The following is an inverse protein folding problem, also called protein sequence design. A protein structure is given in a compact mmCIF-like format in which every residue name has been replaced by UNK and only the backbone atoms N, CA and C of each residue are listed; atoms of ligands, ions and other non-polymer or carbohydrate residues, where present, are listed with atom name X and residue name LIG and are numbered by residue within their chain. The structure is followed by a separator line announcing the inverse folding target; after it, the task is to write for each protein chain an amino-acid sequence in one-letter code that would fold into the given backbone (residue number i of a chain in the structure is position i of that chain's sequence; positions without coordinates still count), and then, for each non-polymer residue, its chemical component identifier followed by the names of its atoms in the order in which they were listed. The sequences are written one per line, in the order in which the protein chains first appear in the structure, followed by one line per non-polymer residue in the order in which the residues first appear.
data_IF_125680558549
#
_entry.id   IF_125680558549
#
_cell.length_a   1.000
_cell.length_b   1.000
_cell.length_c   1.000
_cell.angle_alpha   90.00
_cell.angle_beta   90.00
_cell.angle_gamma   90.00
#
_symmetry.space_group_name_H-M   'P 1'
#
loop_
_entity.id
_entity.type
_entity.pdbx_description
1 polymer ?
#
# COMPACT_ATOMS: atom_id res chain seq x y z
N UNK A 1 4.08 -14.12 10.07
CA UNK A 1 4.84 -14.18 8.73
C UNK A 1 5.90 -13.17 9.83
N UNK A 2 6.84 -13.02 8.60
CA UNK A 2 8.30 -12.13 9.26
C UNK A 2 7.58 -11.08 8.49
N UNK A 3 7.65 -9.61 8.79
CA UNK A 3 7.14 -8.48 7.95
C UNK A 3 7.61 -8.19 6.47
N UNK A 4 9.11 -8.48 6.58
CA UNK A 4 9.59 -8.49 5.79
C UNK A 4 9.58 -9.08 4.66
N UNK A 5 8.85 -10.90 4.94
CA UNK A 5 8.64 -11.34 3.77
C UNK A 5 7.04 -10.67 3.21
N UNK A 6 6.39 -10.57 3.63
CA UNK A 6 5.33 -9.69 3.74
C UNK A 6 5.20 -8.33 2.53
N UNK A 7 5.89 -7.62 3.27
CA UNK A 7 6.32 -6.35 2.22
C UNK A 7 7.11 -7.03 0.76
N UNK A 8 8.00 -7.96 1.05
CA UNK A 8 8.57 -8.30 -0.06
C UNK A 8 7.72 -8.86 -1.46
N UNK A 9 6.71 -9.80 -0.96
CA UNK A 9 6.04 -10.34 -1.87
C UNK A 9 4.72 -9.30 -2.31
N UNK A 10 4.26 -8.54 -1.61
CA UNK A 10 3.35 -7.32 -2.01
C UNK A 10 3.88 -6.98 -2.96
N UNK A 11 5.25 -6.21 -2.81
CA UNK A 11 5.83 -5.17 -3.86
C UNK A 11 6.61 -5.76 -4.54
N UNK A 12 6.52 -7.12 -4.83
CA UNK A 12 6.67 -7.92 -6.10
C UNK A 12 5.54 -8.30 -6.69
N UNK A 13 4.44 -8.54 -6.22
CA UNK A 13 3.38 -8.59 -7.00
C UNK A 13 2.77 -7.05 -7.55
N UNK A 14 2.88 -6.19 -6.79
CA UNK A 14 2.48 -4.56 -7.70
C UNK A 14 3.47 -4.83 -8.46
N UNK A 15 4.64 -5.04 -9.01
CA UNK A 15 5.60 -4.66 -9.52
C UNK A 15 4.85 -5.95 -10.89
N UNK A 16 4.90 -6.64 -10.76
CA UNK A 16 4.72 -7.81 -11.83
C UNK A 16 3.09 -7.56 -12.14
N UNK A 17 2.31 -6.86 -11.60
CA UNK A 17 1.20 -6.57 -12.20
C UNK A 17 1.18 -5.29 -13.18
N UNK A 18 2.00 -4.41 -12.24
CA UNK A 18 2.72 -2.97 -13.12
C UNK A 18 3.11 -3.16 -14.83
N UNK A 19 3.93 -4.21 -14.33
CA UNK A 19 4.77 -5.09 -15.74
C UNK A 19 3.83 -5.76 -16.77
N UNK A 20 2.99 -6.11 -15.76
CA UNK A 20 1.74 -6.63 -16.94
C UNK A 20 0.67 -6.41 -17.85
N UNK A 21 -0.05 -4.50 -17.24
CA UNK A 21 -0.11 -3.68 -17.46
C UNK A 21 0.57 -2.87 -18.63
N UNK A 22 1.90 -2.61 -18.25
CA UNK A 22 3.10 -1.91 -19.20
C UNK A 22 3.02 -2.82 -20.23
N UNK A 23 3.13 -3.62 -20.53
CA UNK A 23 3.32 -4.64 -21.83
C UNK A 23 1.60 -4.90 -22.72
N UNK A 24 0.54 -4.97 -21.20
CA UNK A 24 -0.51 -4.80 -22.59
C UNK A 24 -0.76 -3.57 -23.19
N UNK A 25 -0.14 -2.39 -22.72
CA UNK A 25 -0.65 -0.99 -23.00
C UNK A 25 0.44 -0.56 -23.84
N UNK A 26 1.89 -0.70 -23.89
CA UNK A 26 3.19 -0.84 -24.56
C UNK A 26 2.87 -1.14 -26.31
N UNK A 27 2.79 -2.54 -25.93
CA UNK A 27 2.44 -3.44 -27.85
C UNK A 27 1.57 -2.76 -28.29
N UNK A 28 0.00 -2.68 -28.19
CA UNK A 28 -0.42 -1.30 -29.32
C UNK A 28 0.30 -0.66 -29.23
N UNK A 29 0.70 0.16 -28.17
CA UNK A 29 0.98 1.91 -28.59
C UNK A 29 2.13 2.09 -29.50
N UNK A 30 3.09 1.07 -29.86
CA UNK A 30 4.32 0.80 -30.62
C UNK A 30 3.96 0.66 -31.72
N UNK A 31 2.63 0.28 -32.29
CA UNK A 31 1.92 0.23 -33.47
C UNK A 31 1.29 1.65 -34.13
N UNK A 32 1.06 2.59 -33.32
CA UNK A 32 0.33 3.56 -33.31
C UNK A 32 0.67 4.90 -33.20
N UNK A 33 1.90 4.82 -32.59
CA UNK A 33 2.80 5.90 -31.82
C UNK A 33 4.34 5.71 -32.76
N UNK A 34 4.41 6.80 -33.58
CA UNK A 34 5.49 6.93 -34.57
C UNK A 34 6.98 7.03 -33.41
N UNK A 35 6.89 7.32 -32.40
CA UNK A 35 8.14 7.44 -31.45
C UNK A 35 8.24 6.40 -30.75
N UNK A 36 8.77 5.22 -30.62
CA UNK A 36 9.36 4.04 -29.44
C UNK A 36 9.71 5.20 -28.00
N UNK A 37 10.33 6.15 -28.41
CA UNK A 37 10.39 6.59 -26.49
C UNK A 37 9.07 6.87 -26.18
N UNK A 38 8.17 8.09 -26.85
CA UNK A 38 6.62 8.17 -27.03
C UNK A 38 5.85 7.27 -26.34
N UNK A 39 5.73 5.94 -27.26
CA UNK A 39 5.18 4.95 -26.75
C UNK A 39 5.28 4.46 -25.11
N UNK A 40 6.68 4.29 -25.15
CA UNK A 40 7.32 3.76 -23.90
C UNK A 40 7.00 4.64 -22.79
N UNK A 41 7.43 6.04 -23.07
CA UNK A 41 6.40 6.79 -21.94
C UNK A 41 5.35 7.00 -21.41
N UNK A 42 4.13 7.15 -22.35
CA UNK A 42 3.27 7.07 -22.64
C UNK A 42 2.41 6.03 -22.40
N UNK A 43 3.06 4.59 -22.06
CA UNK A 43 2.25 3.36 -21.91
C UNK A 43 2.66 3.57 -20.25
N UNK A 44 4.10 3.88 -19.79
CA UNK A 44 4.64 4.03 -18.77
C UNK A 44 3.75 4.67 -17.46
N UNK A 45 2.99 5.98 -18.08
CA UNK A 45 1.89 6.76 -17.30
C UNK A 45 0.82 6.05 -17.02
N UNK A 46 0.31 5.25 -17.95
CA UNK A 46 -1.28 4.95 -18.51
C UNK A 46 -1.00 3.56 -17.56
N UNK A 47 -0.23 2.73 -17.57
CA UNK A 47 0.19 1.76 -16.59
C UNK A 47 0.16 1.76 -15.16
N UNK A 48 1.20 3.01 -15.08
CA UNK A 48 1.55 3.35 -13.45
C UNK A 48 -0.05 3.70 -12.89
N UNK A 49 -0.87 4.33 -13.46
CA UNK A 49 -2.05 5.28 -13.04
C UNK A 49 -2.82 3.80 -13.12
N UNK A 50 -3.01 2.74 -13.52
CA UNK A 50 -4.14 2.05 -14.13
C UNK A 50 -3.71 0.90 -12.92
N UNK A 51 -2.51 -0.06 -13.03
CA UNK A 51 -1.87 -0.76 -12.10
C UNK A 51 -2.04 -0.36 -10.50
N UNK A 52 -1.67 0.99 -10.55
CA UNK A 52 -1.50 1.51 -8.86
C UNK A 52 -3.55 1.08 -8.68
N UNK A 53 -4.15 1.54 -9.58
CA UNK A 53 -5.55 1.64 -9.13
C UNK A 53 -6.36 0.10 -9.20
N UNK A 54 -5.20 -0.87 -9.53
CA UNK A 54 -5.59 -1.90 -9.44
C UNK A 54 -5.60 -2.73 -8.43
N UNK A 55 -3.83 -2.13 -7.92
CA UNK A 55 -3.41 -2.89 -6.58
C UNK A 55 -4.27 -2.65 -5.90
N UNK A 56 -4.92 -1.58 -5.28
CA UNK A 56 -5.59 -1.65 -4.15
C UNK A 56 -6.74 -2.20 -4.09
N UNK A 57 -7.52 -2.48 -5.32
CA UNK A 57 -8.54 -3.43 -5.41
C UNK A 57 -8.19 -4.45 -5.19
N UNK A 58 -7.35 -5.61 -6.05
CA UNK A 58 -7.16 -6.77 -6.42
C UNK A 58 -5.44 -7.58 -5.04
N UNK A 59 -5.05 -6.33 -4.17
CA UNK A 59 -3.94 -6.89 -3.64
C UNK A 59 -4.56 -6.50 -2.41
N UNK A 60 -5.91 -6.50 -1.97
CA UNK A 60 -6.33 -6.05 -0.66
C UNK A 60 -5.96 -7.04 0.69
N UNK A 61 -6.14 -8.43 -0.17
CA UNK A 61 -5.72 -9.40 1.52
C UNK A 61 -3.96 -9.38 1.73
N UNK A 62 -3.26 -9.12 0.95
CA UNK A 62 -1.62 -8.97 1.31
C UNK A 62 -1.55 -7.79 2.01
N UNK A 63 -2.27 -6.03 1.63
CA UNK A 63 -2.42 -4.75 2.70
C UNK A 63 -2.91 -5.31 3.96
N UNK A 64 -3.57 -5.44 4.03
CA UNK A 64 -4.45 -6.12 5.84
C UNK A 64 -3.30 -6.88 6.12
N UNK A 65 -2.60 -7.78 5.77
CA UNK A 65 -1.89 -8.77 6.58
C UNK A 65 -0.39 -8.05 6.75
N UNK A 66 -0.22 -7.20 6.37
CA UNK A 66 1.02 -5.86 6.01
C UNK A 66 0.44 -4.65 7.59
N UNK A 67 -0.65 -4.48 7.46
CA UNK A 67 -1.00 -3.14 7.93
C UNK A 67 -1.14 -4.53 9.55
N UNK A 68 -1.74 -6.11 9.88
CA UNK A 68 -1.30 -6.44 10.85
C UNK A 68 -0.50 -6.65 11.65
N UNK A 69 1.00 -6.77 10.62
CA UNK A 69 2.06 -7.22 10.90
C UNK A 69 2.99 -6.06 11.14
N UNK A 70 2.43 -4.79 11.14
CA UNK A 70 3.01 -3.31 11.64
C UNK A 70 2.35 -3.36 12.81
N UNK A 71 0.95 -3.57 13.03
CA UNK A 71 0.00 -3.12 14.29
C UNK A 71 0.72 -4.24 15.18
N UNK A 72 1.11 -5.67 15.00
CA UNK A 72 1.60 -6.46 16.14
C UNK A 72 3.07 -5.93 16.84
N UNK A 73 3.76 -5.69 15.46
CA UNK A 73 5.11 -4.95 15.86
C UNK A 73 4.82 -3.72 16.72
N UNK A 74 3.87 -3.03 16.58
CA UNK A 74 3.77 -1.48 17.53
C UNK A 74 2.76 -1.43 18.45
N UNK A 75 2.44 -2.50 18.95
CA UNK A 75 1.45 -2.82 19.95
C UNK A 75 2.22 -2.69 21.16
N UNK A 76 3.76 -3.39 21.28
CA UNK A 76 4.49 -3.45 22.27
C UNK A 76 5.08 -2.77 22.51
N UNK A 77 5.75 -1.77 21.58
CA UNK A 77 6.34 -0.51 21.76
C UNK A 77 5.89 0.45 22.52
N UNK A 78 6.57 0.80 23.85
CA UNK A 78 5.86 2.00 24.72
C UNK A 78 5.85 3.33 24.25
N UNK A 79 4.72 3.52 24.04
CA UNK A 79 4.23 4.65 23.37
C UNK A 79 4.38 5.86 24.55
N UNK A 80 4.62 7.23 24.50
CA UNK A 80 3.91 8.22 25.41
C UNK A 80 2.33 8.03 25.24
N UNK A 81 2.41 8.75 26.66
CA UNK A 81 0.75 9.04 26.71
C UNK A 81 0.16 10.04 25.65
N UNK A 82 -0.69 9.70 24.68
CA UNK A 82 -1.19 11.43 23.85
C UNK A 82 -2.37 11.71 24.59
N UNK A 83 -2.32 12.35 24.76
CA UNK A 83 -3.44 13.92 24.75
C UNK A 83 -4.87 13.53 25.31
N UNK A 84 -5.66 12.54 23.84
CA UNK A 84 -6.85 11.24 24.46
C UNK A 84 -6.14 10.19 25.74
N UNK A 85 -5.22 10.02 25.47
CA UNK A 85 -5.13 8.71 26.37
C UNK A 85 -5.23 9.50 27.90
N UNK A 86 -4.75 10.94 28.36
CA UNK A 86 -4.45 11.66 29.45
C UNK A 86 -5.68 12.19 30.07
N UNK A 87 -6.40 12.91 28.86
CA UNK A 87 -8.07 12.85 29.00
C UNK A 87 -9.27 12.15 29.50
N UNK A 88 -8.74 10.70 28.42
CA UNK A 88 -9.45 9.51 28.86
C UNK A 88 -9.42 8.54 30.21
N UNK A 89 -7.82 9.01 30.67
CA UNK A 89 -7.46 8.58 32.10
C UNK A 89 -8.07 9.45 33.71
N UNK A 90 -7.92 10.83 33.20
CA UNK A 90 -9.11 11.39 33.83
C UNK A 90 -9.89 11.46 33.91
N UNK A 91 -11.02 11.05 32.92
CA UNK A 91 -12.43 11.22 33.33
C UNK A 91 -12.34 9.97 33.59
N UNK A 92 -11.64 8.60 33.67
CA UNK A 92 -12.20 7.29 34.17
C UNK A 92 -12.07 7.77 35.75
N UNK A 93 -10.98 7.90 36.33
CA UNK A 93 -10.53 8.43 37.71
C UNK A 93 -11.68 9.63 38.29
N UNK A 94 -11.86 10.46 37.53
CA UNK A 94 -13.24 10.83 37.93
C UNK A 94 -14.70 10.43 38.08
N UNK A 95 -14.87 9.42 37.37
CA UNK A 95 -15.99 8.44 37.28
C UNK A 95 -16.30 7.28 38.35
N UNK A 96 -15.28 6.86 38.94
CA UNK A 96 -14.68 5.65 40.12
C UNK A 96 -14.81 6.50 41.48
N UNK A 97 -14.59 7.74 41.46
CA UNK A 97 -14.73 7.92 42.94
C UNK A 97 -16.30 9.14 43.54
N UNK A 98 -16.88 8.54 42.16
CA UNK A 98 -18.61 8.88 42.98
C UNK A 98 -19.34 7.93 43.07
#
# INVERSE_FOLDING_TARGET
MKLSRAVIVYSLLRLGMFAGVFVLVYLPARTFLDSELTAAVTAGFVAAIASLSLSYIVLRKPRERIAEAIYERRKDVPRAPTDDDIEDAAVDSSRDER
#
